data_IF_042095828218
#
_entry.id   IF_042095828218
#
_cell.length_a   1.000
_cell.length_b   1.000
_cell.length_c   1.000
_cell.angle_alpha   90.00
_cell.angle_beta   90.00
_cell.angle_gamma   90.00
#
_symmetry.space_group_name_H-M   'P 1'
#
loop_
_entity.id
_entity.type
_entity.pdbx_description
1 polymer ?
#
# COMPACT_ATOMS: atom_id res chain seq x y z
N UNK A 1 -1.98 -0.66 -16.52
CA UNK A 1 -3.17 0.79 -16.21
C UNK A 1 -2.35 1.66 -15.51
N UNK A 2 -2.52 2.94 -15.97
CA UNK A 2 -1.96 4.24 -15.35
C UNK A 2 -3.21 4.56 -13.82
N UNK A 3 -2.34 5.20 -12.93
CA UNK A 3 -3.02 5.39 -11.78
C UNK A 3 -2.68 7.03 -11.82
N UNK A 4 -3.51 7.77 -12.11
CA UNK A 4 -3.23 9.02 -12.42
C UNK A 4 -4.19 10.02 -11.48
N UNK A 5 -4.44 11.40 -10.86
CA UNK A 5 -4.89 12.24 -10.10
C UNK A 5 -6.59 11.70 -10.13
N UNK A 6 -6.83 11.42 -11.96
CA UNK A 6 -8.44 11.45 -11.87
C UNK A 6 -9.17 10.41 -11.06
N UNK A 7 -8.06 8.98 -11.34
CA UNK A 7 -8.32 7.47 -10.87
C UNK A 7 -8.31 7.82 -9.56
N UNK A 8 -7.29 8.31 -8.99
CA UNK A 8 -7.14 8.69 -7.34
C UNK A 8 -8.29 9.35 -6.61
N UNK A 9 -8.80 10.17 -7.21
CA UNK A 9 -10.38 10.86 -6.78
C UNK A 9 -11.18 10.43 -6.64
N UNK A 10 -11.64 9.44 -7.89
CA UNK A 10 -12.74 8.72 -8.09
C UNK A 10 -12.71 7.29 -7.51
N UNK A 11 -11.52 7.03 -7.18
CA UNK A 11 -11.25 5.51 -6.48
C UNK A 11 -12.05 5.19 -5.93
N UNK A 12 -12.22 5.71 -4.74
CA UNK A 12 -13.46 5.37 -3.56
C UNK A 12 -14.94 5.48 -3.80
N UNK A 13 -15.14 6.52 -4.88
CA UNK A 13 -16.62 6.38 -5.18
C UNK A 13 -16.68 5.06 -5.81
N UNK A 14 -15.91 4.31 -6.79
CA UNK A 14 -16.04 3.49 -7.32
C UNK A 14 -16.16 2.04 -6.86
N UNK A 15 -15.24 2.09 -5.71
CA UNK A 15 -15.29 0.58 -4.87
C UNK A 15 -15.52 0.49 -3.40
N UNK A 16 -16.05 1.72 -3.34
CA UNK A 16 -16.78 1.80 -1.73
C UNK A 16 -15.68 2.02 -0.70
N UNK A 17 -15.96 2.24 0.54
CA UNK A 17 -15.33 2.32 1.69
C UNK A 17 -14.78 1.43 2.30
N UNK A 18 -14.83 0.09 1.60
CA UNK A 18 -14.43 -1.34 2.25
C UNK A 18 -14.15 -2.15 1.22
N UNK A 19 -12.75 -2.63 1.13
CA UNK A 19 -12.33 -3.59 0.23
C UNK A 19 -11.50 -5.17 1.13
N UNK A 20 -12.24 -6.13 0.61
CA UNK A 20 -11.32 -7.02 1.66
C UNK A 20 -9.83 -7.53 0.83
N UNK A 21 -10.07 -7.42 -0.81
CA UNK A 21 -8.64 -7.65 -1.35
C UNK A 21 -8.48 -6.19 -2.26
N UNK A 22 -7.37 -6.13 -2.70
CA UNK A 22 -6.88 -4.95 -3.65
C UNK A 22 -5.58 -5.30 -3.82
N UNK A 23 -5.59 -5.12 -5.37
CA UNK A 23 -4.27 -5.60 -5.90
C UNK A 23 -3.73 -4.75 -7.25
N UNK A 24 -2.82 -4.43 -7.07
CA UNK A 24 -2.24 -3.00 -7.84
C UNK A 24 -0.74 -4.15 -8.22
N UNK A 25 -1.19 -4.25 -9.76
CA UNK A 25 -0.24 -4.92 -10.61
C UNK A 25 0.29 -4.96 -12.12
N UNK A 26 1.63 -4.36 -11.64
CA UNK A 26 2.34 -3.56 -13.21
C UNK A 26 1.61 -2.54 -13.53
N UNK A 27 0.78 -1.80 -12.15
CA UNK A 27 0.29 -0.39 -12.37
C UNK A 27 1.76 0.52 -12.85
N UNK A 28 0.85 1.65 -13.67
CA UNK A 28 2.17 2.74 -13.60
C UNK A 28 1.79 4.03 -12.74
N UNK A 29 2.53 4.75 -12.12
CA UNK A 29 1.95 5.60 -11.43
C UNK A 29 2.26 7.16 -12.71
N UNK A 30 1.49 7.64 -12.38
CA UNK A 30 1.48 9.05 -13.32
C UNK A 30 2.31 10.03 -12.23
N UNK A 31 3.32 11.16 -12.85
CA UNK A 31 4.08 11.89 -12.62
C UNK A 31 3.76 12.35 -11.24
N UNK A 32 4.11 12.21 -9.93
CA UNK A 32 3.72 12.84 -8.90
C UNK A 32 2.83 12.30 -8.33
N UNK A 33 2.10 10.92 -8.67
CA UNK A 33 1.40 10.37 -7.82
C UNK A 33 2.28 9.06 -6.97
N UNK A 34 1.64 8.79 -5.83
CA UNK A 34 2.12 8.08 -5.48
C UNK A 34 0.71 6.73 -4.71
N UNK A 35 1.39 5.16 -4.35
CA UNK A 35 0.04 4.17 -4.01
C UNK A 35 -0.24 5.44 -2.39
N UNK A 36 0.09 5.46 -1.65
CA UNK A 36 -0.39 6.20 -0.54
C UNK A 36 -1.44 7.07 -0.71
N UNK A 37 -1.70 8.36 -1.96
CA UNK A 37 -2.25 8.97 -1.94
C UNK A 37 -3.93 8.20 -2.30
N UNK A 38 -3.71 7.09 -2.93
CA UNK A 38 -4.83 6.12 -3.06
C UNK A 38 -5.69 5.86 -2.12
N UNK A 39 -4.67 6.00 -0.73
CA UNK A 39 -5.00 4.72 0.42
C UNK A 39 -5.38 5.99 1.46
N UNK A 40 -5.03 7.20 0.99
CA UNK A 40 -5.18 8.36 2.01
C UNK A 40 -6.98 8.39 2.77
N UNK A 41 -6.83 7.72 3.53
CA UNK A 41 -8.94 8.68 4.29
C UNK A 41 -9.30 7.27 5.23
N UNK A 42 -10.56 7.23 5.19
CA UNK A 42 -11.15 6.34 6.54
C UNK A 42 -11.59 4.86 5.71
N UNK A 43 -10.48 5.01 4.91
CA UNK A 43 -10.97 3.37 3.93
C UNK A 43 -10.21 2.18 4.64
N UNK A 44 -11.19 0.85 4.29
CA UNK A 44 -10.83 -0.18 5.07
C UNK A 44 -10.95 -1.03 3.77
N UNK A 45 -8.99 -1.60 3.98
CA UNK A 45 -8.49 -2.54 3.29
C UNK A 45 -8.13 -3.78 4.07
N UNK A 46 -8.52 -5.18 4.10
CA UNK A 46 -7.83 -6.43 4.31
C UNK A 46 -6.88 -6.96 3.76
N UNK A 47 -6.78 -7.07 2.66
CA UNK A 47 -5.51 -7.70 1.92
C UNK A 47 -4.90 -6.78 0.62
N UNK A 48 -3.56 -6.03 1.30
CA UNK A 48 -3.38 -5.24 0.47
C UNK A 48 -2.25 -5.70 -0.61
N UNK A 49 -1.81 -6.18 -2.10
CA UNK A 49 -0.99 -6.70 -2.59
C UNK A 49 -0.07 -5.15 -3.82
N UNK A 50 1.03 -4.70 -3.91
CA UNK A 50 1.37 -3.59 -4.40
C UNK A 50 2.41 -4.56 -5.24
N UNK A 51 2.84 -4.98 -6.66
CA UNK A 51 3.29 -5.69 -7.19
C UNK A 51 3.94 -4.48 -8.38
N UNK A 52 5.24 -3.54 -8.16
CA UNK A 52 5.10 -2.54 -8.67
C UNK A 52 6.67 -2.03 -8.67
N UNK A 53 7.24 -2.03 -9.78
CA UNK A 53 8.27 -1.68 -10.58
C UNK A 53 9.22 -0.58 -9.94
N UNK A 54 7.89 0.70 -9.85
CA UNK A 54 8.57 1.84 -9.21
C UNK A 54 8.08 2.08 -7.67
N UNK A 55 7.64 1.30 -6.83
CA UNK A 55 7.14 1.55 -5.95
C UNK A 55 8.81 1.86 -5.26
N UNK A 56 9.04 2.91 -4.23
CA UNK A 56 9.69 3.34 -3.69
C UNK A 56 9.60 2.87 -2.00
N UNK A 57 10.84 2.29 -1.00
CA UNK A 57 10.37 2.37 0.20
C UNK A 57 9.56 3.43 1.02
N UNK A 58 9.96 4.99 0.78
CA UNK A 58 9.62 5.69 1.38
C UNK A 58 8.07 5.64 1.28
N UNK A 59 7.20 5.15 -0.12
CA UNK A 59 5.87 5.32 -0.91
C UNK A 59 5.16 3.88 -0.65
N UNK A 60 5.88 2.89 -0.16
CA UNK A 60 5.61 2.07 0.81
C UNK A 60 5.24 2.12 2.17
N UNK A 61 6.30 2.35 2.65
CA UNK A 61 5.93 3.03 4.37
C UNK A 61 4.43 4.00 4.67
N UNK A 62 4.41 5.03 3.62
CA UNK A 62 3.40 6.17 3.43
C UNK A 62 2.09 4.91 3.48
N UNK A 63 2.30 4.47 2.58
CA UNK A 63 0.94 3.71 1.97
C UNK A 63 0.17 2.52 2.79
N UNK A 64 1.39 2.02 3.87
CA UNK A 64 1.50 1.30 4.95
C UNK A 64 0.59 2.01 6.15
N UNK A 65 1.21 3.11 6.34
CA UNK A 65 0.71 4.08 7.64
C UNK A 65 -0.71 4.78 7.38
N UNK A 66 -1.18 4.64 6.00
CA UNK A 66 -2.69 5.22 5.95
C UNK A 66 -3.35 3.83 6.07
N UNK A 67 -2.94 2.63 6.13
CA UNK A 67 -3.96 1.82 6.56
C UNK A 67 -4.20 1.73 8.08
N UNK A 68 -5.48 0.95 8.11
CA UNK A 68 -5.94 0.70 9.41
C UNK A 68 -5.25 -0.88 10.03
N UNK A 69 -4.47 -0.97 10.93
CA UNK A 69 -3.49 -2.09 11.06
C UNK A 69 -4.38 -2.76 11.86
N UNK A 70 -5.22 -3.07 12.69
CA UNK A 70 -6.53 -3.59 13.27
C UNK A 70 -7.46 -4.48 12.37
N UNK A 71 -7.45 -4.29 11.35
CA UNK A 71 -8.25 -4.70 9.99
C UNK A 71 -7.51 -5.16 9.22
N UNK A 72 -6.28 -4.90 8.93
CA UNK A 72 -5.10 -6.27 8.14
C UNK A 72 -5.29 -6.72 8.41
N UNK A 73 -5.03 -7.91 7.25
CA UNK A 73 -4.75 -9.39 7.57
C UNK A 73 -3.42 -9.43 6.91
N UNK A 74 -3.18 -8.96 5.47
CA UNK A 74 -2.28 -8.97 4.38
C UNK A 74 -1.62 -7.88 3.99
N UNK A 75 -0.31 -7.40 3.71
CA UNK A 75 0.45 -6.36 3.55
C UNK A 75 1.54 -6.79 2.66
N UNK A 76 1.39 -7.30 1.59
CA UNK A 76 2.34 -7.71 0.49
C UNK A 76 3.02 -6.59 -0.30
N UNK A 77 4.13 -6.19 -0.42
CA UNK A 77 5.05 -4.78 -1.08
C UNK A 77 5.97 -6.00 -1.96
N UNK A 78 6.26 -5.69 -4.07
CA UNK A 78 6.91 -6.14 -4.45
C UNK A 78 7.62 -5.34 -5.20
N UNK A 79 8.93 -4.80 -5.04
CA UNK A 79 9.54 -4.35 -5.93
C UNK A 79 10.62 -4.79 -6.49
N UNK A 80 11.74 -4.01 -7.50
CA UNK A 80 12.72 -4.14 -7.49
C UNK A 80 13.77 -3.71 -6.84
N UNK A 81 13.64 -2.91 -6.36
CA UNK A 81 14.51 -1.97 -5.32
C UNK A 81 14.04 -1.62 -4.07
N UNK A 82 13.33 -2.66 -3.38
CA UNK A 82 12.57 -2.31 -2.39
C UNK A 82 13.58 -2.72 -1.02
N UNK A 83 14.03 -2.17 -0.40
CA UNK A 83 14.93 -2.19 0.91
C UNK A 83 13.85 -3.22 2.08
N UNK A 84 13.58 -4.19 2.15
CA UNK A 84 12.92 -5.12 2.98
C UNK A 84 12.77 -4.86 4.55
N UNK A 85 14.34 -4.42 4.91
CA UNK A 85 14.79 -4.55 6.33
C UNK A 85 14.65 -3.27 6.69
N UNK A 86 14.76 -1.89 5.81
CA UNK A 86 14.60 -0.93 6.11
C UNK A 86 12.88 -0.73 6.26
N UNK A 87 11.74 -0.98 5.20
CA UNK A 87 10.59 -0.49 5.62
C UNK A 87 10.35 -1.61 6.76
N UNK A 88 10.37 -2.68 7.22
CA UNK A 88 9.94 -3.05 7.89
C UNK A 88 10.31 -2.84 9.69
N UNK A 89 11.65 -2.59 9.58
CA UNK A 89 12.41 -1.69 10.42
C UNK A 89 11.24 -0.50 11.12
N UNK A 90 11.22 0.58 10.14
CA UNK A 90 10.53 1.91 10.22
C UNK A 90 9.11 1.66 10.51
N UNK A 91 8.23 0.82 9.64
CA UNK A 91 6.73 0.51 10.32
C UNK A 91 6.70 -0.38 11.65
N UNK A 92 7.48 -1.00 12.23
CA UNK A 92 7.43 -2.00 13.67
C UNK A 92 7.95 -0.88 15.11
N UNK A 93 8.75 -0.21 13.99
CA UNK A 93 9.01 1.53 15.07
C UNK A 93 7.66 2.40 15.26
N UNK A 94 7.25 2.44 14.40
CA UNK A 94 5.83 3.11 14.29
C UNK A 94 4.56 2.25 15.04
N UNK A 95 4.23 1.19 14.49
CA UNK A 95 3.26 0.26 14.57
C UNK A 95 3.75 -0.44 15.89
N UNK A 96 3.90 -0.87 17.04
CA UNK A 96 4.57 -1.59 18.18
C UNK A 96 3.60 -2.61 18.47
N UNK A 97 1.75 -2.86 17.52
CA UNK A 97 0.57 -3.68 17.76
C UNK A 97 0.72 -4.45 16.55
N UNK A 98 1.63 -4.24 15.59
CA UNK A 98 1.57 -5.19 14.42
C UNK A 98 1.69 -6.65 14.36
N UNK A 99 0.75 -7.48 14.08
CA UNK A 99 1.21 -8.76 14.46
C UNK A 99 2.11 -9.59 13.52
N UNK A 100 2.81 -10.28 13.80
CA UNK A 100 3.87 -10.75 12.98
C UNK A 100 3.12 -11.62 11.60
N UNK A 101 3.75 -11.67 10.57
CA UNK A 101 3.47 -12.05 9.32
C UNK A 101 2.20 -11.12 8.57
N UNK A 102 1.85 -10.16 9.15
CA UNK A 102 0.97 -8.92 8.20
C UNK A 102 1.56 -8.31 7.08
N UNK A 103 2.82 -7.67 7.59
CA UNK A 103 3.90 -7.72 6.03
C UNK A 103 4.86 -8.12 5.58
N UNK A 104 4.24 -8.59 4.31
CA UNK A 104 5.49 -9.32 3.30
C UNK A 104 5.75 -8.85 2.56
N UNK A 105 6.90 -8.94 1.55
CA UNK A 105 7.91 -8.74 0.57
C UNK A 105 7.97 -9.58 -0.33
N UNK A 106 7.51 -9.66 -1.44
CA UNK A 106 7.92 -10.67 -2.40
C UNK A 106 8.97 -10.10 -3.37
N UNK A 107 9.35 -11.12 -3.77
CA UNK A 107 10.90 -11.21 -4.94
C UNK A 107 10.13 -10.91 -6.39
#
# INVERSE_FOLDING_TARGET
MEINGEFVDKFWELFGDRIDYLKFDRCSLAQGETFHDLLYGEYVVKYLEINNSTLTDDDAIETFRNLYPWLLKSVTFSGMKLNAEKINSVIRNSCALLPDGILNFGI
#
